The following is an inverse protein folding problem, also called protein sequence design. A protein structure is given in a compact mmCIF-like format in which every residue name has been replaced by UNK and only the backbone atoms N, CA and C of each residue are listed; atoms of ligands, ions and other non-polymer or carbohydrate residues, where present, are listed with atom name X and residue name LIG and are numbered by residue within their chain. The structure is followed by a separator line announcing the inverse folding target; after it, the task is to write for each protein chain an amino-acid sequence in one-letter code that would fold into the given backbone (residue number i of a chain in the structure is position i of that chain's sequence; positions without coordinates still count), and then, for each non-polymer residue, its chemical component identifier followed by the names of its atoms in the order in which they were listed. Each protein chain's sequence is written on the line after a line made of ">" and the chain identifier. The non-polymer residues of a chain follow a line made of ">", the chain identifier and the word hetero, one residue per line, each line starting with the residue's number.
data_IF_653012520750
#
_entry.id   IF_653012520750
#
_cell.length_a   1.000
_cell.length_b   1.000
_cell.length_c   1.000
_cell.angle_alpha   90.00
_cell.angle_beta   90.00
_cell.angle_gamma   90.00
#
_symmetry.space_group_name_H-M   'P 1'
#
loop_
_entity.id
_entity.type
_entity.pdbx_description
1 polymer ?
#
# COMPACT_ATOMS: atom_id res chain seq x y z
N UNK A 1 10.32 -35.36 -11.76
CA UNK A 1 10.86 -34.01 -11.04
C UNK A 1 11.59 -34.24 -10.26
N UNK A 2 12.61 -33.74 -10.07
CA UNK A 2 12.97 -33.71 -8.92
C UNK A 2 12.49 -32.14 -7.67
N UNK A 3 12.18 -32.17 -6.99
CA UNK A 3 11.27 -31.70 -5.58
C UNK A 3 12.41 -30.66 -5.49
N UNK A 4 12.79 -29.57 -6.08
CA UNK A 4 13.47 -28.37 -6.08
C UNK A 4 13.14 -27.58 -5.13
N UNK A 5 13.61 -27.02 -4.22
CA UNK A 5 13.10 -25.69 -3.53
C UNK A 5 13.11 -24.60 -4.61
N UNK A 6 11.84 -23.75 -4.58
CA UNK A 6 11.81 -22.47 -5.00
C UNK A 6 13.21 -21.49 -4.58
N UNK A 7 13.35 -20.73 -5.40
CA UNK A 7 14.34 -19.41 -4.97
C UNK A 7 14.14 -18.62 -5.02
N UNK A 8 13.90 -17.14 -4.43
CA UNK A 8 13.17 -15.96 -4.36
C UNK A 8 14.35 -15.20 -5.56
N UNK A 9 13.34 -14.92 -6.62
CA UNK A 9 14.07 -14.15 -7.86
C UNK A 9 15.11 -12.99 -7.87
N UNK A 10 14.32 -12.35 -6.91
CA UNK A 10 15.22 -11.11 -6.69
C UNK A 10 16.52 -10.82 -5.28
N UNK A 11 17.59 -10.52 -6.15
CA UNK A 11 18.40 -10.89 -5.27
C UNK A 11 19.35 -10.18 -4.68
N UNK A 12 19.09 -8.92 -4.50
CA UNK A 12 18.83 -7.42 -3.63
C UNK A 12 18.67 -7.84 -2.61
N UNK A 13 17.44 -8.50 -2.37
CA UNK A 13 16.61 -7.78 -1.53
C UNK A 13 16.11 -9.37 -0.54
N UNK A 14 15.99 -9.05 0.64
CA UNK A 14 15.29 -10.14 1.32
C UNK A 14 13.53 -10.33 1.10
N UNK A 15 13.02 -11.14 1.09
CA UNK A 15 11.49 -11.22 1.40
C UNK A 15 11.08 -10.54 2.71
N UNK A 16 12.26 -10.33 3.54
CA UNK A 16 11.79 -9.45 5.21
C UNK A 16 11.79 -7.65 4.13
N UNK A 17 12.62 -7.60 3.80
CA UNK A 17 12.73 -6.37 3.46
C UNK A 17 11.59 -6.13 2.27
N UNK A 18 11.76 -6.67 1.27
CA UNK A 18 10.38 -6.11 0.47
C UNK A 18 9.37 -5.88 0.99
N UNK A 19 8.97 -7.14 1.93
CA UNK A 19 7.39 -6.98 2.92
C UNK A 19 7.51 -5.87 3.57
N UNK A 20 8.59 -4.88 4.22
CA UNK A 20 8.38 -3.93 5.24
C UNK A 20 8.29 -3.14 4.35
N UNK A 21 9.05 -2.53 3.12
CA UNK A 21 9.09 -1.62 1.79
C UNK A 21 7.70 -1.42 1.43
N UNK A 22 6.93 -2.31 1.17
CA UNK A 22 5.58 -2.43 0.49
C UNK A 22 4.42 -1.87 1.47
N UNK A 23 5.09 -2.58 2.74
CA UNK A 23 4.34 -1.79 3.87
C UNK A 23 3.73 -0.31 4.16
N UNK A 24 4.91 -0.18 3.78
CA UNK A 24 5.85 1.74 4.40
C UNK A 24 4.68 2.09 3.22
N UNK A 25 5.31 1.87 2.17
CA UNK A 25 4.81 2.35 1.05
C UNK A 25 3.15 2.33 0.46
N UNK A 26 2.27 1.24 0.93
CA UNK A 26 1.26 1.44 0.81
C UNK A 26 0.76 2.06 1.98
N UNK A 27 0.86 2.34 2.88
CA UNK A 27 0.72 3.23 4.07
C UNK A 27 0.83 4.89 3.75
N UNK A 28 1.92 5.33 3.43
CA UNK A 28 2.18 6.81 2.82
C UNK A 28 1.26 6.70 1.15
N UNK A 29 1.01 5.49 1.00
CA UNK A 29 0.02 6.26 -0.56
C UNK A 29 -1.58 6.57 0.21
N UNK A 30 -1.47 5.15 1.05
CA UNK A 30 -3.13 5.35 1.83
C UNK A 30 -2.97 7.11 2.70
N UNK A 31 -2.09 7.54 3.20
CA UNK A 31 -2.18 9.07 3.51
C UNK A 31 -1.79 10.00 2.72
N UNK A 32 -0.97 9.93 1.75
CA UNK A 32 -0.93 10.71 0.48
C UNK A 32 -2.80 11.08 0.05
N UNK A 33 -3.33 10.03 -0.42
CA UNK A 33 -4.76 10.31 -1.17
C UNK A 33 -6.04 10.88 0.31
N UNK A 34 -5.54 10.95 1.47
CA UNK A 34 -6.34 11.09 2.85
C UNK A 34 -6.07 12.73 2.42
N UNK A 35 -4.52 13.11 2.69
CA UNK A 35 -4.31 14.22 2.44
C UNK A 35 -5.07 15.20 0.97
N UNK A 36 -4.89 14.44 -0.07
CA UNK A 36 -5.33 15.39 -1.66
C UNK A 36 -6.92 14.88 -1.45
N UNK A 37 -7.94 13.98 -0.58
CA UNK A 37 -9.12 14.28 -0.60
C UNK A 37 -9.51 15.35 0.13
N UNK A 38 -8.87 15.54 1.74
CA UNK A 38 -9.03 17.17 2.06
C UNK A 38 -9.09 18.21 1.32
N UNK A 39 -7.59 18.57 0.73
CA UNK A 39 -7.76 19.32 -0.69
C UNK A 39 -8.76 19.91 -1.55
N UNK A 40 -9.29 18.37 -2.08
CA UNK A 40 -10.29 18.62 -2.79
C UNK A 40 -11.49 19.22 -2.34
N UNK A 41 -11.83 18.74 -0.71
CA UNK A 41 -13.52 19.27 -0.55
C UNK A 41 -13.02 21.37 0.30
N UNK A 42 -11.92 21.40 0.62
CA UNK A 42 -11.62 22.74 0.63
C UNK A 42 -11.68 23.86 -0.64
N UNK A 43 -11.24 23.39 -2.10
CA UNK A 43 -11.20 23.85 -3.15
C UNK A 43 -12.66 23.83 -3.58
N UNK A 44 -13.58 22.74 -3.06
CA UNK A 44 -14.90 22.50 -3.66
C UNK A 44 -15.85 23.37 -2.71
N UNK A 45 -15.74 23.69 -1.54
CA UNK A 45 -15.94 24.73 -0.69
C UNK A 45 -15.55 26.24 -1.12
N UNK A 46 -14.43 26.87 -1.42
CA UNK A 46 -14.00 27.91 -1.55
C UNK A 46 -14.56 28.02 -3.22
N UNK A 47 -15.25 27.40 -3.90
CA UNK A 47 -15.55 27.49 -5.31
C UNK A 47 -17.09 28.51 -5.34
N UNK A 48 -16.60 29.77 -5.75
CA UNK A 48 -18.18 30.23 -6.42
C UNK A 48 -18.88 29.95 -7.45
N UNK A 49 -18.25 29.20 -8.71
CA UNK A 49 -18.85 28.68 -9.72
C UNK A 49 -19.11 27.36 -9.31
N UNK A 50 -20.11 26.42 -9.69
CA UNK A 50 -20.53 25.22 -9.68
C UNK A 50 -20.04 24.95 -10.94
N UNK A 51 -19.40 25.04 -12.26
CA UNK A 51 -18.79 24.70 -13.31
C UNK A 51 -18.13 23.70 -13.17
N UNK A 52 -17.02 23.83 -12.37
CA UNK A 52 -16.50 22.69 -11.71
C UNK A 52 -16.52 21.52 -11.18
N UNK A 53 -17.66 21.55 -9.76
CA UNK A 53 -17.81 20.90 -8.99
C UNK A 53 -17.89 19.15 -9.55
N UNK A 54 -19.01 18.91 -10.52
CA UNK A 54 -19.02 17.87 -10.94
C UNK A 54 -17.77 16.97 -11.37
N UNK A 55 -16.72 17.67 -12.29
CA UNK A 55 -15.29 17.11 -12.12
C UNK A 55 -14.78 16.66 -10.48
N UNK A 56 -14.89 17.58 -9.64
CA UNK A 56 -14.39 17.37 -8.38
C UNK A 56 -14.58 16.73 -7.43
N UNK A 57 -15.77 16.01 -7.92
CA UNK A 57 -16.83 15.15 -7.33
C UNK A 57 -16.43 13.65 -7.96
N UNK A 58 -16.08 13.63 -9.04
CA UNK A 58 -15.95 12.71 -9.83
C UNK A 58 -14.17 12.32 -9.14
N UNK A 59 -13.42 13.48 -8.98
CA UNK A 59 -12.13 12.83 -8.40
C UNK A 59 -12.01 12.63 -6.94
N UNK A 60 -13.22 13.26 -6.36
CA UNK A 60 -13.48 12.51 -4.93
C UNK A 60 -13.63 11.74 -4.79
N UNK A 61 -14.68 10.65 -5.65
CA UNK A 61 -15.20 9.47 -5.81
C UNK A 61 -13.76 8.18 -6.35
N UNK A 62 -13.02 8.73 -7.10
CA UNK A 62 -11.57 7.96 -7.60
C UNK A 62 -11.19 8.02 -5.82
N UNK A 63 -10.49 9.39 -5.41
CA UNK A 63 -9.60 9.34 -4.41
C UNK A 63 -10.39 8.20 -3.00
N UNK A 64 -11.57 8.32 -2.91
CA UNK A 64 -12.12 7.12 -1.72
C UNK A 64 -11.84 6.04 -2.25
N UNK A 65 -11.93 5.19 -3.54
CA UNK A 65 -11.93 3.75 -3.85
C UNK A 65 -9.97 3.67 -3.48
N UNK A 66 -9.63 4.91 -4.14
CA UNK A 66 -8.08 4.65 -3.87
C UNK A 66 -7.53 4.44 -2.55
N UNK A 67 -8.09 5.05 -1.54
CA UNK A 67 -7.93 4.92 0.04
C UNK A 67 -8.32 3.89 0.07
N UNK A 68 -9.68 3.43 -0.09
CA UNK A 68 -10.15 2.23 0.20
C UNK A 68 -8.89 1.07 -0.24
N UNK A 69 -8.41 0.86 -1.33
CA UNK A 69 -7.87 -0.03 -1.71
C UNK A 69 -6.30 -0.37 -1.09
N UNK A 70 -6.33 0.88 -0.87
CA UNK A 70 -4.46 1.44 0.04
C UNK A 70 -4.76 0.68 1.79
N UNK A 71 -6.00 1.07 2.47
CA UNK A 71 -6.20 0.10 3.42
C UNK A 71 -6.11 -1.40 3.01
N UNK A 72 -6.72 -1.90 2.53
CA UNK A 72 -6.68 -3.40 2.57
C UNK A 72 -5.40 -4.03 1.88
N UNK A 73 -4.90 -3.11 1.14
CA UNK A 73 -3.49 -3.49 0.77
C UNK A 73 -2.64 -3.21 2.16
N UNK A 74 -2.32 -2.03 2.68
CA UNK A 74 -1.70 -1.59 3.82
C UNK A 74 -2.20 -2.73 5.22
N UNK A 75 -3.40 -3.36 4.90
CA UNK A 75 -3.50 -4.36 5.98
C UNK A 75 -3.34 -5.78 5.78
N UNK A 76 -3.56 -5.87 4.30
CA UNK A 76 -3.13 -7.21 4.01
C UNK A 76 -1.42 -7.79 3.86
N UNK A 77 -0.24 -6.27 4.17
CA UNK A 77 0.83 -6.79 4.00
C UNK A 77 1.33 -6.39 5.35
N UNK A 78 1.02 -5.54 6.30
CA UNK A 78 0.69 -5.75 7.60
C UNK A 78 0.66 -7.09 8.60
N UNK A 79 -0.02 -7.70 7.71
CA UNK A 79 -0.57 -9.23 7.93
C UNK A 79 0.88 -10.02 7.93
N UNK A 80 1.12 -10.07 6.41
CA UNK A 80 2.44 -10.82 6.00
C UNK A 80 3.45 -10.09 6.75
N UNK A 81 4.18 -9.29 6.95
CA UNK A 81 5.21 -8.29 7.54
C UNK A 81 5.45 -8.93 8.68
N UNK A 82 4.47 -9.14 9.49
CA UNK A 82 3.99 -9.85 11.17
C UNK A 82 4.46 -11.42 10.99
N UNK A 83 3.57 -12.32 10.28
CA UNK A 83 3.84 -13.50 9.78
C UNK A 83 5.72 -13.60 9.72
N UNK A 84 5.96 -12.88 8.77
CA UNK A 84 7.33 -12.91 8.28
C UNK A 84 8.69 -13.08 9.11
N UNK A 85 8.16 -11.97 10.29
CA UNK A 85 9.22 -11.78 11.20
C UNK A 85 8.81 -12.48 12.73
N UNK A 86 8.03 -13.53 12.72
CA UNK A 86 7.86 -14.37 13.58
C UNK A 86 9.19 -15.75 13.42
N UNK A 87 10.10 -16.10 14.57
CA UNK A 87 11.01 -16.61 14.87
C UNK A 87 11.41 -17.99 13.44
N UNK A 88 10.26 -18.48 13.49
CA UNK A 88 9.97 -19.65 12.54
C UNK A 88 10.11 -19.18 11.17
N UNK A 89 9.97 -18.22 10.53
CA UNK A 89 9.59 -17.73 9.27
C UNK A 89 10.87 -17.08 8.99
N UNK A 90 11.31 -16.08 10.03
CA UNK A 90 12.72 -15.80 10.29
C UNK A 90 14.09 -16.82 10.00
N UNK A 91 13.96 -17.54 10.15
CA UNK A 91 14.55 -18.98 10.41
C UNK A 91 14.51 -19.52 8.93
N UNK A 92 13.77 -19.74 8.13
CA UNK A 92 13.54 -20.63 6.94
C UNK A 92 13.81 -19.45 6.18
N UNK A 93 14.09 -18.00 6.26
CA UNK A 93 14.57 -17.15 5.19
C UNK A 93 15.74 -16.46 5.41
N UNK A 94 16.55 -16.63 6.72
CA UNK A 94 17.94 -16.54 7.20
C UNK A 94 19.33 -17.09 6.43
N UNK A 95 18.27 -18.37 6.99
CA UNK A 95 19.29 -19.90 6.56
C UNK A 95 19.88 -19.68 5.31
N UNK A 96 19.50 -19.52 4.39
CA UNK A 96 19.79 -19.82 3.05
C UNK A 96 19.90 -18.45 1.75
N UNK A 97 20.69 -16.99 2.66
CA UNK A 97 21.26 -16.29 1.34
C UNK A 97 22.67 -16.55 1.88
#
# INVERSE_FOLDING_TARGET
>A
MENKRPEFAIKEHSVLSIATEMHNHFRDLQSYYKIAKGNLISELDSMADESKAAEIHDQLREIEDKITFFHVLNNAISTVDTVLHTDKMIAEFKNKQ
#
